data_IF_798131606534
#
_entry.id   IF_798131606534
#
_cell.length_a   1.000
_cell.length_b   1.000
_cell.length_c   1.000
_cell.angle_alpha   90.00
_cell.angle_beta   90.00
_cell.angle_gamma   90.00
#
_symmetry.space_group_name_H-M   'P 1'
#
loop_
_entity.id
_entity.type
_entity.pdbx_description
1 polymer ?
#
# COMPACT_ATOMS: atom_id res chain seq x y z
N UNK A 1 2.72 20.51 -6.52
CA UNK A 1 3.24 19.46 -6.66
C UNK A 1 2.42 18.24 -6.13
N UNK A 2 2.25 18.27 -4.88
CA UNK A 2 1.27 17.02 -4.08
C UNK A 2 0.08 17.31 -4.84
N UNK A 3 -0.12 18.48 -5.18
CA UNK A 3 -1.79 18.25 -5.89
C UNK A 3 -1.68 17.67 -7.02
N UNK A 4 -0.66 18.22 -7.67
CA UNK A 4 -0.68 17.93 -9.34
C UNK A 4 -0.63 15.97 -9.41
N UNK A 5 0.17 15.14 -8.40
CA UNK A 5 0.35 14.70 -8.27
C UNK A 5 -1.13 13.73 -8.18
N UNK A 6 -1.59 14.38 -6.61
CA UNK A 6 -2.70 13.50 -6.90
C UNK A 6 -3.93 13.39 -7.66
N UNK A 7 -3.80 14.73 -8.73
CA UNK A 7 -5.18 14.86 -9.66
C UNK A 7 -4.40 13.36 -10.46
N UNK A 8 -3.57 13.32 -10.56
CA UNK A 8 -2.91 12.84 -11.71
C UNK A 8 -3.32 11.16 -11.81
N UNK A 9 -2.81 11.24 -10.26
CA UNK A 9 -3.19 9.43 -9.83
C UNK A 9 -5.08 9.50 -9.47
N UNK A 10 -5.59 10.48 -9.66
CA UNK A 10 -6.98 10.27 -9.47
C UNK A 10 -7.43 9.94 -7.93
N UNK A 11 -6.51 10.48 -7.00
CA UNK A 11 -6.20 10.16 -5.51
C UNK A 11 -7.24 11.48 -5.12
N UNK A 12 -8.21 11.68 -3.81
CA UNK A 12 -8.93 12.74 -3.45
C UNK A 12 -7.58 13.31 -2.51
N UNK A 13 -7.83 14.07 -2.21
CA UNK A 13 -6.89 14.82 -1.23
C UNK A 13 -7.14 14.13 0.09
N UNK A 14 -8.49 13.81 0.70
CA UNK A 14 -8.73 13.51 2.02
C UNK A 14 -8.84 12.14 2.07
N UNK A 15 -8.34 11.03 0.57
CA UNK A 15 -8.24 10.09 1.08
C UNK A 15 -6.89 9.14 1.60
N UNK A 16 -7.04 8.13 2.29
CA UNK A 16 -6.33 7.83 3.26
C UNK A 16 -5.17 7.54 2.17
N UNK A 17 -3.77 7.67 2.57
CA UNK A 17 -3.02 7.27 1.68
C UNK A 17 -1.34 7.05 2.57
N UNK A 18 -0.31 5.92 1.92
CA UNK A 18 0.88 6.21 2.55
C UNK A 18 1.61 6.31 1.87
N UNK A 19 2.64 6.58 1.64
CA UNK A 19 3.87 6.87 0.70
C UNK A 19 4.95 6.27 1.22
N UNK A 20 5.66 5.53 0.50
CA UNK A 20 6.84 4.96 0.86
C UNK A 20 8.47 4.41 -0.29
N UNK A 21 9.10 5.00 -0.33
CA UNK A 21 10.44 5.29 -1.13
C UNK A 21 10.75 3.72 -1.82
N UNK A 22 10.75 2.92 -1.35
CA UNK A 22 10.84 1.24 -1.33
C UNK A 22 12.15 1.60 -2.02
N UNK A 23 13.16 1.84 -2.02
CA UNK A 23 14.15 2.30 -2.89
C UNK A 23 15.34 0.59 -2.37
N UNK A 24 15.35 0.51 -1.28
CA UNK A 24 15.98 -0.43 -1.30
C UNK A 24 14.97 -2.37 -1.26
N UNK A 25 13.84 -1.98 -1.20
CA UNK A 25 13.13 -3.37 -0.93
C UNK A 25 11.31 -2.87 -0.97
N UNK A 26 11.00 -3.94 -0.61
CA UNK A 26 9.49 -3.98 0.00
C UNK A 26 9.47 -3.87 1.18
N UNK A 27 9.00 -2.42 2.06
CA UNK A 27 9.29 -2.23 3.03
C UNK A 27 8.53 -3.03 4.15
N UNK A 28 9.11 -3.56 5.10
CA UNK A 28 8.17 -4.66 6.28
C UNK A 28 6.51 -3.76 6.80
N UNK A 29 7.61 -2.40 6.98
CA UNK A 29 6.04 -1.91 7.00
C UNK A 29 4.55 -1.29 6.40
N UNK A 30 4.87 -2.15 5.01
CA UNK A 30 3.44 -2.57 4.25
C UNK A 30 2.40 -3.08 5.09
N UNK A 31 3.08 -3.97 5.66
CA UNK A 31 2.03 -5.21 6.03
C UNK A 31 1.27 -3.95 7.90
N UNK A 32 1.94 -3.72 8.35
CA UNK A 32 1.08 -2.39 9.18
C UNK A 32 0.32 -1.83 8.74
N UNK A 33 0.87 -1.33 7.57
CA UNK A 33 -0.68 0.02 6.69
C UNK A 33 -1.26 -0.83 5.88
N UNK A 34 -1.51 -1.95 5.52
CA UNK A 34 -2.05 -2.84 5.05
C UNK A 34 -3.28 -3.22 5.96
N UNK A 35 -2.74 -4.14 6.95
CA UNK A 35 -3.48 -4.16 8.19
C UNK A 35 -4.66 -3.02 8.56
N UNK A 36 -3.67 -1.88 8.76
CA UNK A 36 -4.47 -0.39 9.11
C UNK A 36 -5.40 -0.17 8.71
N UNK A 37 -5.57 -0.09 7.00
CA UNK A 37 -6.54 0.39 5.81
C UNK A 37 -7.40 -0.76 6.13
N UNK A 38 -7.16 -1.97 6.13
CA UNK A 38 -8.52 -2.92 5.89
C UNK A 38 -9.39 -3.05 7.11
N UNK A 39 -8.83 -2.82 8.48
CA UNK A 39 -9.70 -2.59 9.57
C UNK A 39 -10.21 -0.72 9.64
N UNK A 40 -10.15 -0.09 8.52
CA UNK A 40 -10.66 0.87 8.68
C UNK A 40 -11.33 1.41 7.77
N UNK A 41 -10.86 2.57 7.26
CA UNK A 41 -11.54 2.54 5.78
C UNK A 41 -10.97 2.64 4.33
N UNK A 42 -10.50 1.90 4.44
CA UNK A 42 -9.05 1.68 3.30
C UNK A 42 -8.02 2.57 3.16
N UNK A 43 -7.60 1.95 2.29
CA UNK A 43 -6.54 3.53 1.34
C UNK A 43 -5.40 3.08 0.53
N UNK A 44 -4.66 3.81 -0.35
CA UNK A 44 -3.70 3.42 -1.22
C UNK A 44 -1.97 3.60 -0.86
N UNK A 45 -1.56 2.83 -1.07
CA UNK A 45 -0.24 2.76 -0.98
C UNK A 45 0.66 3.08 -1.98
N UNK A 46 1.56 3.95 -2.15
CA UNK A 46 2.02 4.35 -3.18
C UNK A 46 3.78 3.79 -3.21
N UNK A 47 4.07 3.11 -3.45
CA UNK A 47 5.74 2.84 -3.75
C UNK A 47 6.29 3.47 -4.64
N UNK A 48 7.35 3.42 -4.58
CA UNK A 48 8.30 5.00 -5.15
C UNK A 48 8.05 6.28 -5.18
N UNK A 49 6.98 6.85 -4.27
CA UNK A 49 6.97 8.33 -3.84
C UNK A 49 7.60 8.67 -2.39
N UNK A 50 8.21 9.85 -2.20
CA UNK A 50 8.68 10.55 -1.25
C UNK A 50 7.72 10.74 -0.89
N UNK A 51 7.01 11.39 0.17
CA UNK A 51 6.53 12.35 0.68
C UNK A 51 7.33 13.02 2.01
N UNK A 52 7.54 14.48 1.94
CA UNK A 52 7.92 15.01 3.13
C UNK A 52 7.12 16.36 2.88
N UNK A 53 6.62 16.29 4.55
CA UNK A 53 5.77 17.84 4.73
C UNK A 53 4.51 17.59 3.63
N UNK A 54 4.20 18.72 3.29
CA UNK A 54 3.21 18.87 1.91
C UNK A 54 3.53 18.79 0.48
N UNK A 55 5.06 17.61 0.66
CA UNK A 55 5.45 17.63 -1.03
C UNK A 55 5.90 16.44 -1.50
N UNK A 56 5.81 15.96 -2.83
CA UNK A 56 5.89 14.46 -3.34
C UNK A 56 6.84 14.81 -4.20
N UNK A 57 8.21 13.71 -3.96
CA UNK A 57 9.03 13.45 -4.76
C UNK A 57 8.52 12.38 -5.76
N UNK A 58 8.71 12.14 -6.92
CA UNK A 58 8.38 10.62 -7.45
C UNK A 58 9.81 10.72 -8.13
N UNK A 59 10.23 9.11 -6.67
CA UNK A 59 11.65 8.76 -7.62
C UNK A 59 11.27 7.61 -8.44
N UNK A 60 9.97 7.06 -8.32
CA UNK A 60 10.20 5.94 -9.39
C UNK A 60 10.66 4.60 -8.77
N UNK A 61 10.08 3.94 -9.57
CA UNK A 61 10.70 2.53 -9.42
C UNK A 61 11.53 1.62 -10.81
N UNK A 62 11.87 1.12 -10.81
CA UNK A 62 12.47 0.24 -12.23
C UNK A 62 11.90 -1.19 -12.58
N UNK A 63 11.35 -0.87 -13.61
CA UNK A 63 10.81 -2.48 -14.00
C UNK A 63 11.24 -3.72 -13.67
N UNK A 64 12.10 -3.62 -12.96
CA UNK A 64 12.93 -4.57 -12.09
C UNK A 64 12.11 -4.75 -11.14
N UNK A 65 12.40 -3.82 -10.14
CA UNK A 65 11.79 -3.91 -9.18
C UNK A 65 10.02 -3.36 -8.71
N UNK A 66 9.39 -3.50 -10.16
CA UNK A 66 7.76 -3.58 -9.99
C UNK A 66 7.85 -4.62 -10.13
N UNK A 67 8.38 -5.65 -10.96
CA UNK A 67 8.40 -6.89 -11.11
C UNK A 67 8.18 -7.44 -9.77
N UNK A 68 9.66 -7.52 -9.63
CA UNK A 68 10.01 -7.81 -7.65
C UNK A 68 8.95 -7.73 -6.77
N UNK A 69 8.95 -6.38 -6.63
CA UNK A 69 7.78 -6.24 -5.49
C UNK A 69 6.49 -6.70 -5.38
N UNK A 70 5.86 -6.99 -6.65
CA UNK A 70 4.59 -7.55 -7.03
C UNK A 70 4.30 -8.63 -6.71
N UNK A 71 5.88 -9.63 -6.75
CA UNK A 71 5.87 -10.89 -6.59
C UNK A 71 5.98 -10.77 -5.39
N UNK A 72 6.96 -10.47 -4.42
CA UNK A 72 6.89 -10.93 -3.08
C UNK A 72 5.72 -10.33 -1.94
N UNK A 73 5.16 -9.02 -2.36
CA UNK A 73 4.17 -8.44 -2.15
C UNK A 73 3.29 -9.60 -2.05
N UNK A 74 2.30 -10.22 -3.21
CA UNK A 74 1.92 -11.36 -3.55
C UNK A 74 2.10 -12.67 -2.84
N UNK A 75 3.22 -13.11 -2.51
CA UNK A 75 3.70 -13.92 -2.01
C UNK A 75 3.34 -13.52 -0.83
N UNK A 76 3.72 -12.63 0.04
CA UNK A 76 3.58 -12.58 1.79
C UNK A 76 1.83 -13.01 1.86
N UNK A 77 1.56 -11.84 1.19
CA UNK A 77 -0.07 -11.58 1.36
C UNK A 77 -0.74 -12.95 1.40
N UNK A 78 -0.41 -13.93 0.85
CA UNK A 78 -0.95 -15.07 0.74
C UNK A 78 -1.02 -16.25 1.40
N UNK A 79 0.76 -15.69 2.31
CA UNK A 79 1.30 -16.30 3.72
C UNK A 79 0.14 -16.49 4.68
N UNK A 80 -0.53 -17.11 5.28
CA UNK A 80 -1.16 -17.39 6.31
C UNK A 80 -0.38 -17.06 7.85
N UNK A 81 0.63 -17.31 7.58
CA UNK A 81 1.56 -17.06 8.96
C UNK A 81 2.24 -15.72 8.74
N UNK A 82 1.40 -14.94 8.00
CA UNK A 82 2.67 -13.63 7.64
C UNK A 82 1.27 -12.87 7.86
N UNK A 83 0.35 -12.59 6.84
CA UNK A 83 -1.18 -11.93 6.94
C UNK A 83 -2.55 -12.89 6.78
N UNK A 84 -3.30 -12.40 8.03
CA UNK A 84 -4.13 -13.42 8.16
C UNK A 84 -5.42 -13.34 7.00
N UNK A 85 -5.43 -12.15 5.92
CA UNK A 85 -6.44 -12.58 5.12
C UNK A 85 -6.14 -11.94 4.07
N UNK A 86 -6.27 -12.28 2.63
CA UNK A 86 -5.66 -11.87 1.52
C UNK A 86 -6.98 -11.17 1.29
N UNK A 87 -7.37 -9.61 1.37
CA UNK A 87 -8.99 -9.10 0.74
C UNK A 87 -8.27 -8.43 -0.55
N UNK A 88 -7.50 -8.18 -1.26
CA UNK A 88 -7.31 -7.92 -2.65
C UNK A 88 -7.63 -8.36 -3.50
N UNK A 89 -8.04 -7.98 -4.98
CA UNK A 89 -8.32 -8.79 -6.15
C UNK A 89 -7.17 -7.87 -6.99
N UNK A 90 -6.46 -8.79 -8.08
CA UNK A 90 -5.25 -8.43 -8.92
C UNK A 90 -5.53 -7.05 -9.29
N UNK A 91 -6.08 -6.23 -9.64
CA UNK A 91 -6.80 -4.94 -10.06
C UNK A 91 -5.78 -4.04 -9.01
N UNK A 92 -6.14 -4.09 -7.73
CA UNK A 92 -5.84 -3.64 -6.66
C UNK A 92 -4.26 -3.26 -6.65
N UNK A 93 -3.60 -4.01 -7.02
CA UNK A 93 -1.99 -4.24 -6.93
C UNK A 93 -1.37 -4.05 -8.24
N UNK A 94 -0.93 -2.30 -9.13
CA UNK A 94 -0.42 -2.10 -10.56
C UNK A 94 0.39 -1.27 -10.65
N UNK A 95 1.24 -1.30 -11.46
CA UNK A 95 2.02 -0.22 -11.68
C UNK A 95 1.56 0.90 -12.53
N UNK A 96 2.00 2.30 -12.22
CA UNK A 96 0.75 3.26 -12.39
C UNK A 96 2.28 4.50 -13.08
N UNK A 97 2.13 4.75 -14.16
CA UNK A 97 3.22 5.59 -14.69
C UNK A 97 2.91 7.28 -14.56
N UNK A 98 3.89 8.01 -13.88
CA UNK A 98 3.67 9.46 -13.49
C UNK A 98 4.49 10.08 -13.74
N UNK A 99 4.30 11.14 -14.87
CA UNK A 99 5.40 11.31 -15.86
C UNK A 99 6.06 10.27 -16.51
N UNK A 100 7.37 10.43 -16.50
CA UNK A 100 8.67 9.64 -17.22
C UNK A 100 8.81 8.64 -16.21
N UNK A 101 8.50 8.42 -14.92
CA UNK A 101 8.44 7.32 -13.90
C UNK A 101 7.12 6.57 -13.89
N UNK A 102 7.73 5.65 -12.89
CA UNK A 102 6.36 4.47 -12.77
C UNK A 102 6.46 4.26 -11.10
N UNK A 103 5.52 3.65 -10.87
CA UNK A 103 5.11 3.56 -9.31
C UNK A 103 4.72 2.55 -9.42
N UNK A 104 4.52 1.60 -7.95
CA UNK A 104 3.51 0.57 -7.68
C UNK A 104 2.20 1.47 -6.72
N UNK A 105 0.85 0.91 -7.08
CA UNK A 105 -0.07 1.07 -6.68
C UNK A 105 -0.64 0.28 -6.09
N UNK A 106 -1.30 0.19 -4.46
CA UNK A 106 -2.16 -0.67 -3.92
C UNK A 106 -2.36 0.05 -3.37
N UNK A 107 -4.37 -0.16 -3.64
CA UNK A 107 -5.53 0.11 -3.04
C UNK A 107 -5.97 -0.79 -2.55
N UNK A 108 -6.01 -0.54 -1.44
CA UNK A 108 -6.16 -1.90 -0.01
C UNK A 108 -7.94 -1.36 0.32
N UNK A 109 -8.83 -2.02 -0.06
CA UNK A 109 -10.15 -1.70 0.28
C UNK A 109 -10.76 -1.74 1.43
N UNK A 110 -11.58 -1.20 2.46
CA UNK A 110 -11.84 -1.46 3.93
C UNK A 110 -12.57 -2.96 3.52
N UNK A 111 -12.01 -3.77 4.72
CA UNK A 111 -12.00 -5.57 4.63
C UNK A 111 -13.71 -5.00 5.21
N UNK A 112 -15.09 -6.23 4.62
CA UNK A 112 -16.01 -6.40 4.76
C UNK A 112 -15.99 -6.69 6.44
N UNK A 113 -16.75 -6.60 7.23
CA UNK A 113 -17.57 -6.97 8.63
C UNK A 113 -16.99 -7.90 9.07
N UNK A 114 -17.02 -9.36 8.19
CA UNK A 114 -16.68 -10.84 8.34
C UNK A 114 -15.65 -10.99 8.30
N UNK A 115 -14.34 -10.18 7.60
CA UNK A 115 -13.11 -10.65 7.56
C UNK A 115 -12.46 -9.58 8.65
N UNK A 116 -12.52 -8.94 9.16
CA UNK A 116 -12.37 -8.29 10.17
C UNK A 116 -12.17 -8.68 11.47
N UNK A 117 -11.10 -9.12 11.96
CA UNK A 117 -9.72 -7.69 12.17
C UNK A 117 -9.10 -8.46 10.91
N UNK A 118 -8.73 -8.03 10.31
CA UNK A 118 -7.06 -8.05 9.61
C UNK A 118 -6.31 -8.15 10.16
N UNK A 119 -4.86 -9.27 10.39
CA UNK A 119 -4.09 -8.76 11.16
C UNK A 119 -2.95 -9.30 10.59
N UNK A 120 -1.56 -8.99 11.15
CA UNK A 120 0.05 -9.33 10.64
C UNK A 120 0.33 -10.62 11.78
N UNK A 121 1.31 -11.46 10.69
CA UNK A 121 2.20 -12.81 12.03
C UNK A 121 0.99 -13.74 12.12
N UNK A 122 0.62 -13.83 13.39
CA UNK A 122 -0.22 -15.23 13.56
C UNK A 122 -1.26 -14.55 14.82
N UNK A 123 -1.16 -13.05 15.14
CA UNK A 123 -1.72 -12.71 16.71
C UNK A 123 -2.82 -11.50 16.29
N UNK A 124 -3.76 -12.19 16.88
CA UNK A 124 -4.55 -10.54 16.09
C UNK A 124 -4.33 -9.75 17.12
N UNK A 125 -4.20 -9.80 18.77
CA UNK A 125 -4.13 -9.02 19.76
C UNK A 125 -2.99 -8.15 19.07
N UNK A 126 -1.89 -8.50 18.58
CA UNK A 126 -0.45 -7.75 18.24
C UNK A 126 -0.26 -7.36 16.97
N UNK A 127 -1.12 -8.24 16.15
CA UNK A 127 -0.81 -7.97 14.90
C UNK A 127 -2.30 -7.37 14.00
N UNK A 128 -2.95 -6.36 14.69
CA UNK A 128 -3.92 -5.77 14.28
C UNK A 128 -3.90 -4.39 14.56
N UNK A 129 -3.93 -3.36 13.22
CA UNK A 129 -3.70 -2.27 13.26
C UNK A 129 -4.94 -1.92 12.31
N UNK A 130 -5.31 -0.14 13.17
CA UNK A 130 -6.14 1.07 12.63
C UNK A 130 -5.68 1.89 12.57
N UNK A 131 -5.91 2.72 11.64
CA UNK A 131 -6.38 4.23 12.00
C UNK A 131 -7.11 5.14 12.62
N UNK A 132 -6.33 5.97 13.32
CA UNK A 132 -6.81 7.02 14.26
C UNK A 132 -7.50 7.97 13.54
N UNK A 133 -8.45 8.36 13.40
CA UNK A 133 -9.03 9.61 12.99
C UNK A 133 -9.40 10.69 14.44
#
# INVERSE_FOLDING_TARGET
MKEEILEELNIKENHERECKLAAGGLPESIWETYSSFANTNGGTILLGIREYRDSFTVEGLTDKQIVKYQKDFWSTLNDRNKVSKNILLNHHVRPVAVGEKKILRIDVPAADRHDKPVYIETDPMKGTYKRDY
#
